data_IF_564529666063
#
_entry.id   IF_564529666063
#
_cell.length_a   1.000
_cell.length_b   1.000
_cell.length_c   1.000
_cell.angle_alpha   90.00
_cell.angle_beta   90.00
_cell.angle_gamma   90.00
#
_symmetry.space_group_name_H-M   'P 1'
#
loop_
_entity.id
_entity.type
_entity.pdbx_description
1 polymer ?
#
# COMPACT_ATOMS: atom_id res chain seq x y z
N UNK A 1 -9.02 -27.72 0.11
CA UNK A 1 -10.08 -27.19 0.06
C UNK A 1 -9.73 -25.54 0.31
N UNK A 2 -8.48 -25.23 -0.40
CA UNK A 2 -8.54 -24.01 0.23
C UNK A 2 -7.49 -23.08 -1.52
N UNK A 3 -6.92 -24.02 -2.65
CA UNK A 3 -6.42 -23.64 -3.38
C UNK A 3 -7.32 -22.50 -4.56
N UNK A 4 -8.80 -22.62 -4.24
CA UNK A 4 -9.08 -21.22 -5.57
C UNK A 4 -9.53 -19.82 -4.97
N UNK A 5 -9.47 -19.90 -3.49
CA UNK A 5 -9.54 -18.63 -3.23
C UNK A 5 -8.14 -17.78 -3.12
N UNK A 6 -7.65 -18.14 -4.01
CA UNK A 6 -5.87 -17.22 -4.02
C UNK A 6 -5.64 -17.42 -5.45
N UNK A 7 -6.38 -17.91 -6.87
CA UNK A 7 -6.54 -17.68 -7.87
C UNK A 7 -6.76 -15.77 -8.19
N UNK A 8 -5.28 -15.34 -8.17
CA UNK A 8 -4.97 -14.06 -8.66
C UNK A 8 -6.62 -13.79 -9.97
N UNK A 9 -7.37 -12.98 -10.08
CA UNK A 9 -8.79 -13.31 -11.53
C UNK A 9 -7.96 -12.29 -12.05
N UNK A 10 -8.70 -12.40 -13.62
CA UNK A 10 -7.84 -12.53 -14.99
C UNK A 10 -7.72 -10.89 -15.30
N UNK A 11 -7.98 -10.17 -14.26
CA UNK A 11 -7.50 -8.61 -13.86
C UNK A 11 -6.86 -8.41 -13.05
N UNK A 12 -5.64 -7.65 -12.95
CA UNK A 12 -5.39 -7.20 -10.97
C UNK A 12 -4.97 -5.84 -11.18
N UNK A 13 -5.21 -4.59 -10.34
CA UNK A 13 -4.82 -3.44 -10.94
C UNK A 13 -3.54 -3.34 -9.94
N UNK A 14 -2.71 -3.03 -9.95
CA UNK A 14 -1.77 -2.07 -9.19
C UNK A 14 -2.20 -1.00 -9.28
N UNK A 15 -1.97 -0.46 -7.69
CA UNK A 15 -1.99 0.93 -7.65
C UNK A 15 -0.73 0.96 -5.97
N UNK A 16 0.04 2.33 -6.73
CA UNK A 16 0.74 2.78 -5.53
C UNK A 16 0.13 2.84 -4.51
N UNK A 17 -1.70 3.54 -4.03
CA UNK A 17 -2.60 4.06 -3.64
C UNK A 17 -2.62 3.02 -2.48
N UNK A 18 -3.37 1.55 -3.04
CA UNK A 18 -3.24 0.51 -2.27
C UNK A 18 -2.68 0.20 -1.34
N UNK A 19 -0.70 0.60 -0.94
CA UNK A 19 0.01 0.74 -0.17
C UNK A 19 -0.27 1.48 0.71
N UNK A 20 -0.94 2.56 0.29
CA UNK A 20 -0.88 4.01 0.98
C UNK A 20 -2.13 3.75 2.36
N UNK A 21 -3.24 3.39 1.63
CA UNK A 21 -4.44 3.19 2.47
C UNK A 21 -4.21 1.92 3.49
N UNK A 22 -2.69 1.29 3.46
CA UNK A 22 -2.37 0.40 4.59
C UNK A 22 -1.64 0.92 5.74
N UNK A 23 -0.73 1.90 5.13
CA UNK A 23 0.20 2.91 5.72
C UNK A 23 -0.77 3.23 6.75
N UNK A 24 -1.44 4.42 5.72
CA UNK A 24 -1.94 5.19 7.12
C UNK A 24 -2.66 5.00 8.02
N UNK A 25 -3.14 4.13 8.42
CA UNK A 25 -3.92 3.96 9.66
C UNK A 25 -2.72 3.47 10.69
N UNK A 26 -1.82 2.74 10.27
CA UNK A 26 -0.35 2.37 10.97
C UNK A 26 0.33 3.88 11.46
N UNK A 27 0.58 5.00 10.67
CA UNK A 27 1.10 6.30 10.93
C UNK A 27 0.04 6.78 11.95
N UNK A 28 -1.39 6.87 11.66
CA UNK A 28 -2.03 7.54 12.52
C UNK A 28 -2.13 6.69 14.15
N UNK A 29 -1.67 5.45 14.39
CA UNK A 29 -1.71 4.74 15.69
C UNK A 29 -0.42 6.41 16.41
N UNK A 30 0.04 6.51 15.64
CA UNK A 30 0.76 7.36 16.52
C UNK A 30 0.56 8.68 17.50
N UNK A 31 0.30 9.68 16.74
CA UNK A 31 -0.98 10.44 17.04
C UNK A 31 -1.53 10.28 18.37
N UNK A 32 -2.69 9.28 18.06
CA UNK A 32 -3.65 8.40 18.92
C UNK A 32 -2.89 8.39 20.20
N UNK A 33 -2.21 7.37 19.99
CA UNK A 33 -0.83 7.24 21.67
C UNK A 33 -0.75 8.61 22.32
N UNK A 34 -0.14 9.22 21.43
CA UNK A 34 0.35 10.11 21.94
C UNK A 34 -0.82 11.52 23.03
N UNK A 35 -2.52 11.21 21.90
CA UNK A 35 -3.21 11.45 22.68
C UNK A 35 -3.66 10.96 23.59
N UNK A 36 -4.13 9.48 23.86
CA UNK A 36 -3.77 8.56 25.23
C UNK A 36 -3.39 8.64 26.32
N UNK A 37 -2.13 9.37 25.90
CA UNK A 37 -0.77 9.90 27.05
C UNK A 37 -0.97 11.01 27.71
N UNK A 38 -1.52 12.19 26.95
CA UNK A 38 -1.64 13.07 27.26
C UNK A 38 -3.07 13.72 28.31
N UNK A 39 -3.98 12.87 27.74
CA UNK A 39 -5.29 12.43 28.66
C UNK A 39 -5.19 11.88 30.01
N UNK A 40 -4.67 10.36 30.11
CA UNK A 40 -3.94 9.80 30.91
C UNK A 40 -3.26 10.05 32.06
N UNK A 41 -2.03 10.64 31.27
CA UNK A 41 -0.72 10.66 32.05
C UNK A 41 -0.16 12.24 32.28
N UNK A 42 -0.78 13.50 31.71
CA UNK A 42 -0.67 14.75 31.67
C UNK A 42 0.64 15.15 30.69
N UNK A 43 0.99 16.05 30.00
CA UNK A 43 1.61 16.65 29.34
C UNK A 43 3.20 16.75 29.47
N UNK A 44 3.25 16.45 31.23
CA UNK A 44 5.04 16.11 31.33
C UNK A 44 5.39 14.87 30.67
N UNK A 45 4.63 13.91 31.21
CA UNK A 45 4.98 12.57 31.13
C UNK A 45 4.44 12.43 29.79
N UNK A 46 4.24 13.06 28.79
CA UNK A 46 3.42 12.76 27.40
C UNK A 46 4.88 13.56 26.72
N UNK A 47 5.03 14.51 26.97
CA UNK A 47 6.48 15.19 26.28
C UNK A 47 7.88 14.11 26.36
N UNK A 48 7.98 14.02 27.56
CA UNK A 48 9.49 13.18 27.86
C UNK A 48 9.51 11.20 26.81
N UNK A 49 8.37 11.42 27.18
CA UNK A 49 7.98 10.13 26.34
C UNK A 49 8.51 10.11 25.19
N UNK A 50 7.81 11.58 24.55
CA UNK A 50 7.75 11.50 23.30
C UNK A 50 8.59 11.32 21.88
N UNK A 51 10.07 11.91 23.14
CA UNK A 51 11.46 11.85 22.48
C UNK A 51 12.16 10.95 21.80
N UNK A 52 11.79 9.58 22.56
CA UNK A 52 12.24 8.04 22.09
C UNK A 52 11.58 7.56 21.28
N UNK A 53 9.57 8.21 21.47
CA UNK A 53 8.85 7.78 20.74
C UNK A 53 9.15 8.50 18.71
N UNK A 54 9.21 9.81 18.95
CA UNK A 54 9.80 9.92 17.72
C UNK A 54 10.78 9.54 16.90
N UNK A 55 12.01 9.33 17.39
CA UNK A 55 13.05 8.07 16.98
C UNK A 55 12.43 6.67 16.36
N UNK A 56 11.55 6.18 16.98
CA UNK A 56 10.60 5.18 16.19
C UNK A 56 10.08 5.06 15.02
N UNK A 57 9.00 6.64 15.91
CA UNK A 57 8.29 6.49 14.19
C UNK A 57 9.09 7.20 13.41
N UNK A 58 10.34 7.77 12.80
CA UNK A 58 11.11 8.16 12.01
C UNK A 58 11.80 6.75 11.29
N UNK A 59 12.27 5.91 12.48
CA UNK A 59 12.69 4.83 12.04
C UNK A 59 11.55 3.56 10.89
N UNK A 60 10.58 3.63 11.87
CA UNK A 60 9.38 2.87 10.91
C UNK A 60 9.06 3.51 9.70
N UNK A 61 9.28 5.17 9.70
CA UNK A 61 8.77 5.77 8.31
C UNK A 61 9.60 5.26 7.35
N UNK A 62 10.75 5.72 7.93
CA UNK A 62 12.01 5.03 6.56
C UNK A 62 11.60 3.83 6.32
N UNK A 63 11.64 2.20 7.18
CA UNK A 63 11.52 0.90 6.70
C UNK A 63 9.86 1.07 6.15
N UNK A 64 8.55 1.97 6.21
CA UNK A 64 7.40 1.79 5.31
C UNK A 64 7.65 2.26 4.18
N UNK A 65 8.98 3.45 3.86
CA UNK A 65 9.26 3.71 2.44
C UNK A 65 9.90 2.90 1.39
N UNK A 66 10.96 2.15 2.54
CA UNK A 66 11.62 1.10 1.58
C UNK A 66 10.78 -0.14 1.17
N UNK A 67 9.87 -0.82 2.58
CA UNK A 67 8.82 -1.78 1.83
C UNK A 67 7.91 -1.49 0.99
N UNK A 68 7.42 -0.29 0.33
CA UNK A 68 6.54 0.64 -0.40
C UNK A 68 7.02 0.53 -1.81
N UNK A 69 8.62 1.15 -1.79
CA UNK A 69 9.59 0.75 -3.07
C UNK A 69 10.01 -0.45 -3.69
N UNK A 70 9.85 -1.59 -2.46
CA UNK A 70 10.45 -3.00 -2.55
C UNK A 70 8.95 -4.09 -3.00
N UNK A 71 7.66 -3.00 -2.56
CA UNK A 71 6.64 -3.57 -3.15
C UNK A 71 6.29 -2.70 -4.70
N UNK A 72 6.59 -1.75 -4.95
CA UNK A 72 6.52 -1.28 -6.64
C UNK A 72 7.49 -1.87 -6.98
N UNK A 73 8.17 -2.44 -7.05
CA UNK A 73 9.51 -3.39 -8.08
C UNK A 73 9.57 -5.17 -7.94
N UNK A 74 8.84 -5.17 -6.68
CA UNK A 74 9.29 -6.94 -6.60
C UNK A 74 7.40 -7.56 -7.00
N UNK A 75 6.55 -6.54 -6.94
CA UNK A 75 5.01 -6.91 -7.34
C UNK A 75 5.04 -6.85 -8.81
N UNK A 76 5.23 -6.03 -9.75
CA UNK A 76 5.11 -6.17 -10.86
C UNK A 76 5.79 -7.16 -11.95
N UNK A 77 6.62 -7.47 -10.91
CA UNK A 77 8.12 -8.80 -11.68
C UNK A 77 8.10 -9.92 -11.02
N UNK A 78 6.85 -10.23 -10.14
CA UNK A 78 6.18 -11.40 -9.80
C UNK A 78 4.82 -11.57 -10.56
N UNK A 79 4.22 -10.26 -11.21
CA UNK A 79 3.42 -10.58 -12.17
C UNK A 79 3.90 -10.80 -13.44
N UNK A 80 5.22 -10.16 -14.08
CA UNK A 80 5.27 -10.65 -15.60
C UNK A 80 6.25 -11.95 -15.38
N UNK A 81 6.57 -12.75 -14.32
CA UNK A 81 6.52 -14.04 -13.91
C UNK A 81 5.85 -15.40 -14.33
N UNK A 82 4.69 -14.70 -13.65
CA UNK A 82 2.98 -15.46 -13.86
C UNK A 82 2.77 -15.39 -15.21
N UNK A 83 3.05 -14.86 -16.20
CA UNK A 83 2.58 -14.28 -17.55
C UNK A 83 1.69 -13.44 -17.39
N UNK A 84 1.13 -12.65 -16.58
CA UNK A 84 0.35 -11.51 -16.60
C UNK A 84 0.99 -10.35 -17.50
N UNK A 85 0.49 -9.55 -18.24
CA UNK A 85 0.35 -8.42 -19.60
C UNK A 85 0.02 -7.19 -18.22
N UNK A 86 0.85 -6.13 -18.99
CA UNK A 86 0.62 -4.77 -18.27
C UNK A 86 -0.10 -4.25 -19.79
N UNK A 87 -1.49 -3.85 -19.65
CA UNK A 87 -2.29 -2.74 -20.07
C UNK A 87 -1.75 -1.48 -19.96
N UNK A 88 -1.27 -0.99 -21.44
CA UNK A 88 -1.04 0.31 -21.47
C UNK A 88 -2.01 1.60 -21.99
N UNK A 89 -2.22 2.05 -21.01
CA UNK A 89 -4.02 3.49 -20.87
C UNK A 89 -4.88 3.20 -20.04
N UNK A 90 -4.38 2.08 -19.13
CA UNK A 90 -6.08 1.53 -18.44
C UNK A 90 -5.31 0.98 -16.81
N UNK A 91 -5.85 1.37 -16.19
CA UNK A 91 -7.67 1.75 -15.92
C UNK A 91 -7.61 3.02 -16.56
N UNK A 92 -8.71 4.09 -17.50
CA UNK A 92 -8.91 4.92 -18.15
C UNK A 92 -10.09 5.98 -17.08
N UNK A 93 -10.08 4.92 -15.84
CA UNK A 93 -11.36 6.03 -15.35
C UNK A 93 -11.11 6.77 -13.91
N UNK A 94 -11.12 6.80 -13.07
CA UNK A 94 -10.76 8.10 -11.76
C UNK A 94 -9.17 8.22 -11.33
N UNK A 95 -8.39 6.96 -11.45
CA UNK A 95 -6.70 7.24 -11.40
C UNK A 95 -6.60 7.10 -12.47
N UNK A 96 -6.17 7.50 -13.51
CA UNK A 96 -5.48 7.36 -14.78
C UNK A 96 -4.00 7.96 -14.73
N UNK A 97 -2.96 6.73 -15.09
CA UNK A 97 -1.81 7.08 -14.73
C UNK A 97 -1.37 6.49 -13.34
N UNK A 98 -1.95 6.61 -12.33
CA UNK A 98 -1.55 6.35 -11.18
C UNK A 98 -1.63 4.50 -10.71
N UNK A 99 -2.55 3.61 -11.56
CA UNK A 99 -3.12 2.63 -11.44
C UNK A 99 -2.24 1.68 -12.92
N UNK A 100 -1.53 0.86 -12.60
CA UNK A 100 -1.17 -0.04 -13.74
C UNK A 100 -2.30 -1.41 -13.78
N UNK A 101 -2.93 -1.67 -14.79
CA UNK A 101 -3.79 -2.56 -14.84
C UNK A 101 -2.84 -3.89 -15.68
N UNK A 102 -2.92 -5.09 -15.03
CA UNK A 102 -1.83 -6.24 -15.19
C UNK A 102 -3.21 -7.46 -15.98
N UNK A 103 -3.05 -8.50 -16.75
CA UNK A 103 -4.20 -9.40 -17.53
C UNK A 103 -3.32 -10.49 -18.09
N UNK A 104 -4.02 -11.57 -17.56
CA UNK A 104 -3.65 -12.88 -18.43
C UNK A 104 -3.86 -12.83 -20.34
N UNK A 105 -4.71 -12.15 -20.47
CA UNK A 105 -5.19 -12.35 -21.99
C UNK A 105 -4.86 -11.09 -22.21
N UNK A 106 -4.67 -10.93 -23.39
CA UNK A 106 -3.89 -9.32 -24.50
C UNK A 106 -5.34 -9.25 -24.67
N UNK A 107 -6.50 -9.83 -24.83
CA UNK A 107 -7.70 -9.69 -25.29
C UNK A 107 -8.89 -8.84 -24.37
N UNK A 108 -8.07 -9.14 -22.80
CA UNK A 108 -8.90 -8.47 -21.73
C UNK A 108 -8.36 -6.90 -21.47
N UNK A 109 -7.04 -6.72 -22.36
CA UNK A 109 -6.70 -5.11 -21.95
C UNK A 109 -7.96 -4.11 -22.89
N UNK A 110 -8.94 -4.60 -23.81
CA UNK A 110 -9.55 -4.43 -24.50
C UNK A 110 -11.09 -3.76 -23.99
N UNK A 111 -11.14 -4.55 -22.82
CA UNK A 111 -12.76 -4.29 -22.23
C UNK A 111 -12.42 -2.92 -21.00
N UNK A 112 -12.48 -2.09 -21.65
CA UNK A 112 -13.31 -0.24 -21.07
C UNK A 112 -13.78 -1.09 -19.81
N UNK A 113 -13.23 -0.80 -18.79
CA UNK A 113 -13.88 -0.48 -17.28
C UNK A 113 -15.58 -0.15 -17.40
N UNK A 114 -16.34 -0.85 -17.36
CA UNK A 114 -17.93 -0.54 -17.72
C UNK A 114 -18.45 -0.69 -16.32
#
# INVERSE_FOLDING_TARGET
MFNNCFSFGDGVVFSWLTFSFIVLPVIMIFPLIYFMLLLFKGEECAFKKMDAYVAYLKWGCIALVVMGVLYSVLYPTVLVKKRYLQCNGIPSGWMPGTATHYVRDSSLCNVSDK
#
